data_IF_641686550142
#
_entry.id   IF_641686550142
#
_cell.length_a   1.000
_cell.length_b   1.000
_cell.length_c   1.000
_cell.angle_alpha   90.00
_cell.angle_beta   90.00
_cell.angle_gamma   90.00
#
_symmetry.space_group_name_H-M   'P 1'
#
loop_
_entity.id
_entity.type
_entity.pdbx_description
1 polymer ?
#
# COMPACT_ATOMS: atom_id res chain seq x y z
N UNK A 1 -5.11 16.23 6.91
CA UNK A 1 -6.31 15.54 7.22
C UNK A 1 -4.84 14.10 7.03
N UNK A 2 -5.34 14.11 5.58
CA UNK A 2 -4.62 12.81 5.10
C UNK A 2 -2.76 12.76 5.71
N UNK A 3 -1.93 13.85 6.01
CA UNK A 3 -0.64 13.43 6.85
C UNK A 3 -0.70 13.18 8.00
N UNK A 4 -1.79 13.40 8.95
CA UNK A 4 -2.22 12.59 9.93
C UNK A 4 -2.68 10.91 10.12
N UNK A 5 -2.77 10.84 9.39
CA UNK A 5 -3.50 9.12 8.87
C UNK A 5 -2.59 8.65 8.29
N UNK A 6 -1.89 9.31 7.40
CA UNK A 6 -0.86 8.93 6.67
C UNK A 6 0.71 8.58 7.16
N UNK A 7 0.50 9.66 8.51
CA UNK A 7 2.43 9.22 9.43
C UNK A 7 1.52 7.94 10.84
N UNK A 8 -0.18 8.04 11.18
CA UNK A 8 -0.03 7.02 11.71
C UNK A 8 -0.22 5.73 11.12
N UNK A 9 -0.75 5.57 10.03
CA UNK A 9 -0.86 4.16 8.75
C UNK A 9 0.15 3.63 8.38
N UNK A 10 1.23 4.64 7.93
CA UNK A 10 2.09 4.95 7.35
C UNK A 10 3.20 5.67 7.98
N UNK A 11 3.99 5.17 8.86
CA UNK A 11 4.93 6.02 8.96
C UNK A 11 6.26 6.95 8.31
N UNK A 12 7.19 8.14 8.08
CA UNK A 12 7.96 8.20 7.62
C UNK A 12 9.09 7.55 7.18
N UNK A 13 9.47 6.61 8.72
CA UNK A 13 10.04 5.39 8.51
C UNK A 13 9.80 4.21 7.67
N UNK A 14 8.30 4.03 7.93
CA UNK A 14 8.02 2.59 7.13
C UNK A 14 8.08 2.94 5.96
N UNK A 15 7.25 4.37 5.21
CA UNK A 15 7.56 4.46 4.20
C UNK A 15 9.08 4.50 3.65
N UNK A 16 10.20 4.95 4.11
CA UNK A 16 11.27 4.61 3.86
C UNK A 16 11.68 3.00 3.44
N UNK A 17 11.54 2.12 4.21
CA UNK A 17 11.39 0.58 4.07
C UNK A 17 10.56 0.27 2.63
N UNK A 18 8.94 1.21 2.88
CA UNK A 18 7.96 0.27 1.54
C UNK A 18 8.65 1.26 0.26
N UNK A 19 8.99 2.32 -0.17
CA UNK A 19 9.14 3.21 -1.06
C UNK A 19 10.00 2.46 -1.92
N UNK A 20 11.19 1.65 -2.02
CA UNK A 20 11.92 1.00 -2.53
C UNK A 20 11.84 0.12 -3.63
N UNK A 21 10.46 -1.26 -2.28
CA UNK A 21 10.06 -2.39 -2.63
C UNK A 21 8.89 -2.17 -3.69
N UNK A 22 8.06 -0.82 -3.82
CA UNK A 22 7.06 -0.29 -4.52
C UNK A 22 7.45 -1.02 -6.06
N UNK A 23 6.77 -1.42 -6.93
CA UNK A 23 7.17 -1.75 -8.58
C UNK A 23 7.27 -0.59 -8.47
N UNK A 24 8.37 -0.61 -10.04
CA UNK A 24 8.12 0.96 -10.61
C UNK A 24 6.91 1.21 -11.54
N UNK A 25 6.32 2.26 -11.74
CA UNK A 25 5.07 1.99 -12.36
C UNK A 25 5.34 2.32 -14.08
N UNK A 26 5.03 1.23 -14.21
CA UNK A 26 4.84 1.10 -15.61
C UNK A 26 4.83 2.46 -16.56
N UNK A 27 6.45 2.43 -17.16
CA UNK A 27 5.98 3.90 -17.88
C UNK A 27 5.33 3.82 -19.30
N UNK A 28 4.05 4.25 -19.37
CA UNK A 28 3.34 4.79 -20.61
C UNK A 28 3.68 5.53 -21.54
N UNK A 29 3.54 4.82 -22.70
CA UNK A 29 4.68 4.99 -24.07
C UNK A 29 3.97 6.50 -24.07
N UNK A 30 3.46 7.10 -24.06
CA UNK A 30 2.70 8.17 -24.41
C UNK A 30 3.17 9.40 -23.32
N UNK A 31 4.31 10.13 -23.19
CA UNK A 31 4.86 10.87 -21.86
C UNK A 31 3.55 11.91 -21.95
N UNK A 32 3.24 12.05 -21.31
CA UNK A 32 1.85 12.95 -21.09
C UNK A 32 0.65 12.77 -20.41
N UNK A 33 0.89 13.21 -18.54
CA UNK A 33 -0.61 12.90 -18.14
C UNK A 33 0.05 13.20 -16.23
N UNK A 34 -1.04 14.13 -16.06
CA UNK A 34 -1.07 14.83 -14.61
C UNK A 34 -0.11 13.65 -13.76
N UNK A 35 0.34 15.15 -12.77
CA UNK A 35 1.62 14.08 -12.06
C UNK A 35 0.91 12.70 -11.30
N UNK A 36 1.70 11.72 -11.31
CA UNK A 36 1.45 10.85 -10.48
C UNK A 36 1.07 10.88 -9.28
N UNK A 37 -0.26 10.74 -8.94
CA UNK A 37 -0.90 10.28 -7.86
C UNK A 37 0.03 9.70 -6.87
N UNK A 38 0.75 10.43 -5.52
CA UNK A 38 1.64 10.06 -4.44
C UNK A 38 1.51 8.45 -4.50
N UNK A 39 2.41 7.67 -4.67
CA UNK A 39 2.62 6.35 -4.11
C UNK A 39 2.41 6.05 -2.88
N UNK A 40 2.99 7.17 -1.95
CA UNK A 40 2.27 7.55 -0.98
C UNK A 40 1.18 6.92 -0.35
N UNK A 41 0.29 8.19 -1.06
CA UNK A 41 -1.10 8.34 -0.86
C UNK A 41 -1.54 7.05 -0.88
N UNK A 42 -1.47 6.47 -2.28
CA UNK A 42 -2.38 5.46 -2.58
C UNK A 42 -1.78 4.08 -1.63
N UNK A 43 -0.70 3.89 -1.06
CA UNK A 43 -0.07 2.56 -0.39
C UNK A 43 -1.07 3.06 0.67
N UNK A 44 -1.13 4.20 1.43
CA UNK A 44 -1.60 4.78 2.92
C UNK A 44 -2.83 4.08 2.55
N UNK A 45 -3.89 4.31 0.99
CA UNK A 45 -5.46 3.80 1.08
C UNK A 45 -5.32 2.65 1.21
N UNK A 46 -4.56 1.69 0.68
CA UNK A 46 -4.35 0.33 0.25
C UNK A 46 -4.30 -0.25 2.16
N UNK A 47 -3.88 0.25 2.92
CA UNK A 47 -3.74 0.00 4.06
C UNK A 47 -4.60 0.32 4.93
N UNK A 48 -5.15 0.91 4.66
CA UNK A 48 -6.58 1.60 5.24
C UNK A 48 -7.58 0.68 5.13
N UNK A 49 -7.92 0.02 3.93
CA UNK A 49 -8.80 -0.52 3.38
C UNK A 49 -8.48 -2.28 3.94
N UNK A 50 -7.27 -2.16 3.60
CA UNK A 50 -6.85 -3.71 4.53
C UNK A 50 -6.89 -3.89 5.71
N UNK A 51 -6.33 -3.01 6.73
CA UNK A 51 -6.37 -2.89 8.23
C UNK A 51 -8.35 -2.61 9.03
N UNK A 52 -9.12 -1.46 8.08
CA UNK A 52 -9.95 -1.83 8.50
C UNK A 52 -10.98 -3.02 8.05
N UNK A 53 -10.64 -3.74 7.23
CA UNK A 53 -11.27 -4.47 6.71
C UNK A 53 -12.89 -3.86 5.41
N UNK A 54 -12.62 -2.50 5.27
CA UNK A 54 -14.08 -2.10 4.85
C UNK A 54 -13.92 -2.39 3.40
N UNK A 55 -15.17 -1.91 2.55
CA UNK A 55 -15.40 -2.25 1.35
C UNK A 55 -14.39 -1.24 0.31
N UNK A 56 -13.92 -1.34 -0.65
CA UNK A 56 -13.19 -0.13 -1.05
C UNK A 56 -14.12 0.91 -1.80
N UNK A 57 -15.06 0.99 -1.36
CA UNK A 57 -16.22 2.02 -2.00
C UNK A 57 -16.47 2.84 -0.61
N UNK A 58 -16.33 2.34 0.65
CA UNK A 58 -15.94 3.47 1.78
C UNK A 58 -14.91 4.35 1.96
N UNK A 59 -13.95 4.18 1.26
CA UNK A 59 -12.77 4.43 0.87
C UNK A 59 -13.14 6.13 1.55
N UNK A 60 -12.60 6.80 2.14
CA UNK A 60 -12.83 8.36 2.21
C UNK A 60 -12.02 8.99 0.89
N UNK A 61 -12.92 10.07 0.59
CA UNK A 61 -12.26 10.92 -0.45
C UNK A 61 -11.49 11.75 0.21
N UNK A 62 -11.01 11.86 1.64
CA UNK A 62 -10.46 13.04 1.96
C UNK A 62 -8.56 11.92 1.39
N UNK A 63 -8.68 11.11 1.41
CA UNK A 63 -6.96 10.58 1.07
C UNK A 63 -6.80 10.98 -0.82
N UNK A 64 -7.71 11.82 -1.31
CA UNK A 64 -7.46 12.13 -2.19
C UNK A 64 -6.95 11.44 -3.52
N UNK A 65 -7.45 10.47 -3.24
CA UNK A 65 -7.23 8.95 -3.99
C UNK A 65 -8.42 8.72 -4.77
N UNK A 66 -8.72 7.98 -6.03
CA UNK A 66 -10.28 7.54 -6.59
C UNK A 66 -10.12 6.06 -6.44
N UNK A 67 -11.01 5.55 -5.76
CA UNK A 67 -11.30 3.89 -5.35
C UNK A 67 -10.40 3.12 -6.59
N UNK A 68 -11.42 3.87 -8.04
CA UNK A 68 -10.82 2.86 -9.23
C UNK A 68 -9.29 2.49 -9.11
N UNK A 69 -8.21 4.18 -9.18
CA UNK A 69 -7.22 3.88 -8.80
C UNK A 69 -6.12 2.95 -7.91
N UNK A 70 -6.92 3.31 -6.56
CA UNK A 70 -6.21 2.41 -5.34
C UNK A 70 -6.74 0.94 -5.68
N UNK A 71 -7.71 0.17 -6.09
CA UNK A 71 -8.09 -0.98 -6.57
C UNK A 71 -7.20 -1.17 -7.45
N UNK A 72 -7.18 -0.92 -8.56
CA UNK A 72 -6.06 -1.33 -9.79
C UNK A 72 -4.14 -1.31 -9.63
N UNK A 73 -4.18 -0.07 -8.65
CA UNK A 73 -2.80 -0.69 -7.64
C UNK A 73 -2.51 -1.37 -7.44
N UNK A 74 -3.96 -1.73 -6.05
CA UNK A 74 -3.20 -2.76 -5.74
C UNK A 74 -3.26 -4.18 -6.19
N UNK A 75 -4.10 -4.45 -6.96
CA UNK A 75 -3.90 -5.71 -8.27
C UNK A 75 -2.94 -5.56 -8.31
N UNK A 76 -1.72 -4.58 -9.14
CA UNK A 76 -0.81 -4.08 -10.26
C UNK A 76 0.04 -4.65 -9.06
N UNK A 77 0.50 -4.13 -7.89
CA UNK A 77 1.36 -4.28 -6.75
C UNK A 77 1.44 -6.02 -6.53
N UNK A 78 0.17 -6.35 -6.40
CA UNK A 78 0.00 -7.97 -5.54
C UNK A 78 0.51 -8.94 -6.72
N UNK A 79 0.46 -8.38 -7.88
CA UNK A 79 0.65 -9.16 -9.34
C UNK A 79 2.33 -9.01 -9.51
N UNK A 80 3.04 -7.67 -9.36
CA UNK A 80 4.34 -7.74 -9.49
C UNK A 80 5.05 -8.10 -8.08
N UNK A 81 4.39 -8.91 -7.30
CA UNK A 81 5.02 -9.19 -5.95
C UNK A 81 4.99 -7.99 -4.91
N UNK A 82 4.75 -7.14 -4.73
CA UNK A 82 5.13 -6.30 -3.35
C UNK A 82 5.03 -6.87 -2.01
N UNK A 83 3.71 -7.86 -1.81
CA UNK A 83 3.22 -8.03 -0.77
C UNK A 83 4.78 -9.49 0.08
N UNK A 84 5.20 -9.92 -1.26
CA UNK A 84 6.43 -10.78 -1.26
C UNK A 84 7.97 -10.43 -0.84
N UNK A 85 8.34 -8.78 -1.25
CA UNK A 85 9.16 -8.46 -1.04
C UNK A 85 9.03 -7.58 0.49
N UNK A 86 7.92 -6.95 0.71
CA UNK A 86 7.49 -6.62 2.22
C UNK A 86 7.94 -7.80 2.97
N UNK A 87 7.58 -9.02 2.64
CA UNK A 87 7.49 -10.51 3.70
C UNK A 87 9.26 -10.43 3.58
N UNK A 88 10.10 -10.44 3.03
CA UNK A 88 11.65 -10.70 2.87
C UNK A 88 12.06 -9.39 3.94
N UNK A 89 11.61 -8.14 3.34
CA UNK A 89 12.49 -7.08 3.73
C UNK A 89 12.49 -7.06 5.54
N UNK A 90 10.94 -7.87 6.24
CA UNK A 90 10.76 -7.94 7.20
C UNK A 90 11.69 -9.23 7.88
N UNK A 91 11.77 -9.94 7.17
CA UNK A 91 12.63 -11.27 7.66
C UNK A 91 14.29 -10.99 7.63
N UNK A 92 14.88 -10.01 7.16
CA UNK A 92 15.76 -9.56 6.45
C UNK A 92 16.29 -8.68 7.79
N UNK A 93 15.01 -8.25 8.51
CA UNK A 93 15.63 -7.18 9.82
C UNK A 93 15.97 -6.09 9.38
N UNK A 94 15.60 -5.41 8.34
CA UNK A 94 16.22 -4.19 7.17
C UNK A 94 15.33 -2.90 7.88
N UNK A 95 14.83 -3.66 8.84
CA UNK A 95 14.07 -2.14 9.58
C UNK A 95 13.96 -2.50 10.93
N UNK A 96 13.71 -1.60 12.37
CA UNK A 96 13.02 -1.73 13.63
C UNK A 96 12.04 -2.58 13.93
N UNK A 97 12.24 -3.54 15.29
CA UNK A 97 11.07 -4.29 16.01
C UNK A 97 9.64 -3.58 15.41
N UNK A 98 9.65 -2.57 15.32
CA UNK A 98 8.06 -1.73 15.27
C UNK A 98 7.66 -1.83 14.05
N UNK A 99 8.73 -1.58 13.11
CA UNK A 99 8.10 -1.40 11.59
C UNK A 99 8.17 -2.96 11.05
N UNK A 100 8.93 -4.53 11.56
CA UNK A 100 8.39 -5.32 11.05
C UNK A 100 7.29 -5.72 11.85
N UNK A 101 7.06 -5.44 13.35
CA UNK A 101 5.62 -5.78 13.14
C UNK A 101 4.22 -5.22 12.67
N UNK A 102 4.65 -3.91 12.12
CA UNK A 102 3.92 -3.39 11.13
C UNK A 102 3.62 -4.11 9.73
N UNK A 103 4.73 -4.52 9.58
CA UNK A 103 4.40 -5.08 8.13
C UNK A 103 4.13 -6.13 8.16
N UNK A 104 4.04 -7.20 9.26
CA UNK A 104 3.35 -8.56 9.67
C UNK A 104 1.65 -7.97 9.35
N UNK A 105 1.49 -7.32 10.53
CA UNK A 105 -0.18 -6.93 10.48
C UNK A 105 -0.73 -6.16 9.31
N UNK A 106 -0.22 -5.84 8.11
CA UNK A 106 -0.34 -5.27 7.41
C UNK A 106 -0.08 -6.85 5.70
N UNK A 107 0.81 -7.77 6.04
CA UNK A 107 0.54 -8.91 5.09
C UNK A 107 -0.70 -9.23 5.66
N UNK A 108 -0.53 -9.70 6.80
CA UNK A 108 -2.24 -10.45 7.61
C UNK A 108 -3.06 -9.88 6.84
N UNK A 109 -3.33 -8.40 6.79
CA UNK A 109 -4.56 -7.89 6.45
C UNK A 109 -4.81 -8.27 5.03
N UNK A 110 -3.89 -8.16 4.05
CA UNK A 110 -3.62 -8.72 2.28
C UNK A 110 -3.50 -9.96 2.24
N UNK A 111 -3.31 -10.83 3.24
CA UNK A 111 -3.94 -12.48 2.46
C UNK A 111 -5.14 -12.49 3.42
N UNK A 112 -5.32 -11.93 4.94
CA UNK A 112 -7.26 -12.17 4.77
C UNK A 112 -7.94 -12.05 3.64
N UNK A 113 -8.00 -10.56 2.95
CA UNK A 113 -8.25 -9.93 2.12
C UNK A 113 -8.10 -10.96 0.65
N UNK A 114 -7.05 -11.14 0.40
CA UNK A 114 -6.82 -12.20 -0.78
C UNK A 114 -7.84 -13.33 -0.63
N UNK A 115 -7.67 -14.31 0.85
CA UNK A 115 -8.49 -15.57 0.99
C UNK A 115 -10.01 -15.11 0.65
N UNK A 116 -10.92 -13.68 1.55
CA UNK A 116 -12.31 -13.27 0.98
C UNK A 116 -12.42 -13.13 -0.34
N UNK A 117 -11.38 -12.86 -1.35
CA UNK A 117 -11.72 -12.61 -2.89
C UNK A 117 -12.05 -13.79 -3.24
N UNK A 118 -11.04 -14.82 -3.14
CA UNK A 118 -11.03 -16.41 -3.37
C UNK A 118 -12.20 -17.62 -3.28
N UNK A 119 -13.32 -16.87 -1.89
CA UNK A 119 -14.18 -17.78 -1.55
C UNK A 119 -15.71 -17.39 -2.12
#
# INVERSE_FOLDING_TARGET
MIEQLSSRLVSPNLWAVVEPLIPPAKVRRQGGGRGRVCNRAIFTAIVFVLSSGCAWRHLPASFGVTVPTVHRRFQEWTDLGLWVRLRRAAAEGACGTDEIDWIRAVLDAADRRAAKAAS
#
